data_IF_290677554139
#
_entry.id   IF_290677554139
#
_cell.length_a   1.000
_cell.length_b   1.000
_cell.length_c   1.000
_cell.angle_alpha   90.00
_cell.angle_beta   90.00
_cell.angle_gamma   90.00
#
_symmetry.space_group_name_H-M   'P 1'
#
loop_
_entity.id
_entity.type
_entity.pdbx_description
1 polymer ?
#
# COMPACT_ATOMS: atom_id res chain seq x y z
N UNK A 1 18.30 4.11 -22.40
CA UNK A 1 17.85 4.81 -21.51
C UNK A 1 17.23 4.47 -20.47
N UNK A 2 18.26 4.57 -19.28
CA UNK A 2 18.02 3.72 -18.11
C UNK A 2 17.32 4.56 -16.88
N UNK A 3 15.96 3.92 -16.80
CA UNK A 3 15.53 4.58 -15.20
C UNK A 3 15.78 5.59 -14.55
N UNK A 4 15.02 6.45 -15.04
CA UNK A 4 14.54 7.34 -13.91
C UNK A 4 13.48 7.57 -13.25
N UNK A 5 12.71 6.66 -13.13
CA UNK A 5 11.49 6.24 -12.81
C UNK A 5 10.80 6.61 -11.85
N UNK A 6 11.36 5.28 -10.82
CA UNK A 6 10.97 5.05 -9.33
C UNK A 6 11.50 6.72 -8.43
N UNK A 7 12.32 7.14 -8.63
CA UNK A 7 13.39 8.47 -8.11
C UNK A 7 11.87 9.62 -8.66
N UNK A 8 12.12 9.96 -10.25
CA UNK A 8 11.15 10.84 -10.47
C UNK A 8 9.58 10.99 -10.05
N UNK A 9 8.96 9.52 -9.82
CA UNK A 9 7.76 9.36 -9.20
C UNK A 9 7.57 9.95 -8.04
N UNK A 10 8.66 9.38 -7.25
CA UNK A 10 8.91 9.96 -5.60
C UNK A 10 8.85 11.44 -5.69
N UNK A 11 10.25 12.01 -6.61
CA UNK A 11 9.91 13.44 -6.58
C UNK A 11 8.61 14.62 -6.62
N UNK A 12 7.94 13.38 -8.05
CA UNK A 12 6.72 14.57 -8.34
C UNK A 12 5.74 14.17 -6.88
N UNK A 13 5.84 13.19 -6.38
CA UNK A 13 4.78 12.91 -4.75
C UNK A 13 5.26 13.60 -4.06
N UNK A 14 6.46 13.91 -3.89
CA UNK A 14 6.74 15.03 -2.96
C UNK A 14 6.59 16.20 -2.73
N UNK A 15 6.98 16.76 -4.43
CA UNK A 15 6.21 18.15 -4.52
C UNK A 15 4.72 17.88 -4.72
N UNK A 16 3.83 17.46 -5.23
CA UNK A 16 2.47 17.33 -4.74
C UNK A 16 1.98 17.35 -3.26
N UNK A 17 3.02 16.25 -2.71
CA UNK A 17 2.69 16.81 -0.91
C UNK A 17 3.23 17.95 -0.66
N UNK A 18 3.97 18.40 -1.09
CA UNK A 18 4.19 20.04 -0.46
C UNK A 18 3.35 20.84 -1.14
N UNK A 19 2.59 20.77 -2.23
CA UNK A 19 2.01 21.42 -2.60
C UNK A 19 0.23 21.52 -1.53
N UNK A 20 0.07 20.17 -1.45
CA UNK A 20 -1.13 20.02 -1.45
C UNK A 20 -1.15 20.43 0.46
N UNK A 21 0.19 20.08 1.75
CA UNK A 21 0.31 20.64 2.29
C UNK A 21 0.22 22.76 2.63
N UNK A 22 1.18 22.82 1.96
CA UNK A 22 0.82 24.22 1.62
C UNK A 22 -0.16 25.10 1.15
N UNK A 23 -1.20 24.26 0.55
CA UNK A 23 -2.56 25.12 0.13
C UNK A 23 -3.66 24.59 1.24
N UNK A 24 -2.66 23.76 2.41
CA UNK A 24 -3.47 23.66 3.56
C UNK A 24 -4.99 22.64 2.99
N UNK A 25 -4.80 22.04 2.29
CA UNK A 25 -5.64 21.03 2.10
C UNK A 25 -5.97 19.95 2.60
N UNK A 26 -5.26 19.96 3.72
CA UNK A 26 -5.47 19.00 4.70
C UNK A 26 -6.26 19.36 6.20
N UNK A 27 -6.39 21.13 6.18
CA UNK A 27 -7.25 21.42 7.24
C UNK A 27 -8.15 21.65 6.56
N UNK A 28 -9.26 21.32 5.82
CA UNK A 28 -10.66 21.94 5.34
C UNK A 28 -11.67 21.73 6.25
N UNK A 29 -12.24 22.34 6.87
CA UNK A 29 -13.24 22.03 7.98
C UNK A 29 -12.57 22.16 9.15
N UNK A 30 -11.80 22.66 9.67
CA UNK A 30 -10.72 23.06 11.29
C UNK A 30 -10.96 24.43 10.68
N UNK A 31 -11.10 25.42 12.20
CA UNK A 31 -11.01 26.33 12.28
C UNK A 31 -9.39 26.56 12.46
N UNK A 32 -9.37 27.69 11.41
CA UNK A 32 -7.29 28.32 11.39
C UNK A 32 -7.23 27.96 13.03
N UNK A 33 -6.15 26.96 12.97
CA UNK A 33 -5.15 26.93 13.99
C UNK A 33 -4.30 27.62 14.07
N UNK A 34 -3.48 28.78 15.07
CA UNK A 34 -3.01 29.28 14.91
C UNK A 34 -1.35 29.02 14.67
N UNK A 35 -1.22 27.87 13.90
CA UNK A 35 0.09 26.53 14.60
C UNK A 35 0.63 25.85 12.89
N UNK A 36 1.73 26.43 12.32
CA UNK A 36 2.80 25.68 12.04
C UNK A 36 3.56 26.65 10.68
N UNK A 37 4.83 26.41 10.74
CA UNK A 37 5.81 27.45 10.13
C UNK A 37 5.93 27.00 8.77
N UNK A 38 4.77 26.46 7.84
CA UNK A 38 4.77 26.17 6.51
C UNK A 38 4.20 27.50 5.41
N UNK A 39 5.51 27.74 4.46
CA UNK A 39 5.39 28.50 3.37
C UNK A 39 3.81 28.53 2.83
N UNK A 40 3.15 29.23 3.00
CA UNK A 40 1.39 29.46 3.11
C UNK A 40 1.10 29.98 1.57
N UNK A 41 0.72 28.97 0.84
CA UNK A 41 -0.09 29.57 -0.21
C UNK A 41 -1.02 30.10 -0.36
N UNK A 42 -1.51 31.64 -0.83
CA UNK A 42 -2.91 31.91 -0.87
C UNK A 42 -3.50 31.35 -1.40
N UNK A 43 -4.36 30.61 -0.84
CA UNK A 43 -5.55 29.73 -1.16
C UNK A 43 -6.57 30.87 -0.72
N UNK A 44 -7.67 30.99 -2.03
CA UNK A 44 -9.02 31.54 -1.32
C UNK A 44 -10.37 30.63 -0.77
N UNK A 45 -10.31 31.23 0.55
CA UNK A 45 -11.46 30.09 1.11
C UNK A 45 -12.48 28.95 0.53
N UNK A 46 -12.12 27.79 0.81
CA UNK A 46 -13.63 27.32 0.14
C UNK A 46 -14.89 28.31 0.27
N UNK A 47 -15.63 28.59 -1.03
CA UNK A 47 -16.59 29.13 -0.59
C UNK A 47 -18.00 28.04 -0.54
N UNK A 48 -17.92 26.78 -1.55
CA UNK A 48 -18.86 26.16 -1.64
C UNK A 48 -18.64 24.63 -1.14
N UNK A 49 -19.52 23.95 -0.64
CA UNK A 49 -19.47 22.53 -0.76
C UNK A 49 -18.96 21.52 -1.63
N UNK A 50 -18.71 22.21 -2.21
CA UNK A 50 -18.21 21.59 -3.76
C UNK A 50 -16.79 21.22 -3.97
N UNK A 51 -16.45 22.78 -3.71
CA UNK A 51 -15.06 23.20 -3.68
C UNK A 51 -14.33 22.29 -2.28
N UNK A 52 -15.01 22.22 -1.25
CA UNK A 52 -13.88 21.53 0.04
C UNK A 52 -14.41 20.28 -0.48
N UNK A 53 -15.27 19.35 -0.86
CA UNK A 53 -15.26 17.98 -1.32
C UNK A 53 -14.18 17.70 -2.74
N UNK A 54 -13.94 18.48 -3.62
CA UNK A 54 -12.40 18.32 -4.45
C UNK A 54 -11.39 18.88 -4.08
N UNK A 55 -11.15 19.70 -2.76
CA UNK A 55 -9.71 20.05 -1.74
C UNK A 55 -9.51 18.60 -1.15
N UNK A 56 -10.49 17.73 -0.55
CA UNK A 56 -10.77 16.74 -0.07
C UNK A 56 -9.99 15.72 -0.64
N UNK A 57 -10.52 15.18 -1.59
CA UNK A 57 -10.44 14.37 -2.77
C UNK A 57 -8.98 14.50 -3.48
N UNK A 58 -8.55 15.62 -3.68
CA UNK A 58 -7.22 15.93 -3.87
C UNK A 58 -6.49 15.79 -3.43
N UNK A 59 -6.48 15.72 -1.70
CA UNK A 59 -5.62 15.80 -0.79
C UNK A 59 -5.47 14.02 -0.38
N UNK A 60 -6.86 13.29 -0.41
CA UNK A 60 -6.72 11.96 -0.32
C UNK A 60 -5.94 11.20 -1.58
N UNK A 61 -6.12 11.68 -2.49
CA UNK A 61 -5.48 11.15 -3.98
C UNK A 61 -3.84 11.63 -3.87
N UNK A 62 -3.78 12.88 -3.29
CA UNK A 62 -1.91 12.85 -2.99
C UNK A 62 -1.27 12.14 -2.08
N UNK A 63 -2.44 11.67 -0.58
CA UNK A 63 -1.39 10.82 0.10
C UNK A 63 -1.85 9.26 -0.34
N UNK A 64 -2.52 8.65 -1.05
CA UNK A 64 -2.57 7.71 -1.71
C UNK A 64 -1.40 7.59 -2.28
N UNK A 65 -1.10 8.77 -3.62
CA UNK A 65 0.35 8.06 -4.52
C UNK A 65 1.25 8.35 -3.56
N UNK A 66 1.42 9.40 -2.64
CA UNK A 66 2.79 9.16 -1.96
C UNK A 66 2.97 7.92 -1.14
N UNK A 67 1.86 7.08 0.02
CA UNK A 67 1.66 6.05 0.67
C UNK A 67 2.07 4.64 -0.19
N UNK A 68 1.81 4.79 -1.94
CA UNK A 68 1.80 3.64 -3.01
C UNK A 68 3.39 3.27 -2.92
N UNK A 69 4.23 4.88 -3.26
CA UNK A 69 5.45 5.02 -3.50
C UNK A 69 6.84 4.57 -2.48
N UNK A 70 5.60 4.59 -0.84
CA UNK A 70 6.76 4.04 0.23
C UNK A 70 6.70 2.64 0.48
N UNK A 71 5.35 2.23 0.24
CA UNK A 71 5.12 0.71 0.06
C UNK A 71 5.99 0.26 -1.49
N UNK A 72 6.62 0.91 -2.36
CA UNK A 72 7.18 0.31 -3.77
C UNK A 72 8.64 0.17 -3.15
N UNK A 73 8.93 1.22 -2.36
CA UNK A 73 10.87 1.46 -2.20
C UNK A 73 10.61 1.33 -0.72
N UNK A 74 10.63 1.12 0.07
CA UNK A 74 10.39 0.79 1.50
C UNK A 74 11.13 2.44 2.07
N UNK A 75 11.01 3.22 1.25
CA UNK A 75 11.65 4.37 1.93
C UNK A 75 10.57 5.16 2.70
N UNK A 76 10.96 6.19 3.47
CA UNK A 76 9.97 6.78 4.25
C UNK A 76 9.20 8.12 3.52
N UNK A 77 7.84 8.08 3.75
CA UNK A 77 6.91 8.94 2.83
C UNK A 77 7.60 10.74 2.81
N UNK A 78 7.56 11.37 2.13
CA UNK A 78 7.66 12.72 2.17
C UNK A 78 6.74 13.68 3.25
N UNK A 79 5.79 13.35 3.11
CA UNK A 79 4.59 13.75 4.30
C UNK A 79 4.90 13.25 5.96
N UNK A 80 5.89 14.35 7.10
CA UNK A 80 6.07 13.97 7.72
C UNK A 80 5.26 12.98 8.64
N UNK A 81 5.59 11.91 9.40
CA UNK A 81 4.01 11.29 10.59
C UNK A 81 3.50 12.41 11.28
N UNK A 82 4.31 13.04 12.13
CA UNK A 82 3.81 14.41 12.55
C UNK A 82 2.55 14.96 12.43
N UNK A 83 2.17 14.87 10.77
CA UNK A 83 1.80 16.63 10.43
C UNK A 83 0.11 15.60 10.57
N UNK A 84 -0.97 16.17 11.67
CA UNK A 84 -1.73 15.29 11.73
C UNK A 84 -2.79 15.60 11.16
N UNK A 85 -3.49 14.44 10.33
CA UNK A 85 -4.59 14.71 8.96
C UNK A 85 -5.64 14.59 10.38
N UNK A 86 -6.02 16.02 10.29
CA UNK A 86 -7.32 16.18 10.18
C UNK A 86 -8.28 15.83 8.97
N UNK A 87 -8.57 14.54 8.87
CA UNK A 87 -9.46 14.17 7.54
C UNK A 87 -10.73 14.66 7.73
N UNK A 88 -11.36 16.01 6.84
CA UNK A 88 -11.77 16.80 6.97
C UNK A 88 -13.39 15.87 7.11
N UNK A 89 -13.69 14.83 6.76
CA UNK A 89 -14.99 14.31 7.05
C UNK A 89 -15.48 13.26 7.61
N UNK A 90 -14.41 13.22 8.59
CA UNK A 90 -15.13 12.40 9.86
C UNK A 90 -15.57 13.28 10.85
N UNK A 91 -17.01 13.35 10.42
CA UNK A 91 -17.61 14.09 11.67
C UNK A 91 -16.92 14.55 13.20
N UNK A 92 -16.75 15.48 13.78
CA UNK A 92 -16.63 16.22 15.10
C UNK A 92 -15.82 15.14 15.51
N UNK A 93 -14.85 14.30 16.35
CA UNK A 93 -13.44 14.64 16.85
C UNK A 93 -12.58 13.87 15.95
N UNK A 94 -11.08 13.87 17.44
CA UNK A 94 -9.90 14.04 16.82
C UNK A 94 -9.68 12.90 15.70
N UNK A 95 -9.86 13.04 14.55
CA UNK A 95 -8.93 12.79 13.12
C UNK A 95 -8.22 11.89 12.78
N UNK A 96 -6.62 11.44 12.89
CA UNK A 96 -6.17 9.89 12.85
C UNK A 96 -6.44 9.18 13.91
N UNK A 97 -6.71 9.75 15.71
CA UNK A 97 -7.18 9.03 16.39
C UNK A 97 -8.29 7.78 16.34
N UNK A 98 -8.79 8.33 15.66
CA UNK A 98 -10.56 8.04 15.23
C UNK A 98 -10.73 6.83 14.38
N UNK A 99 -9.96 7.42 13.24
CA UNK A 99 -9.64 6.39 11.77
C UNK A 99 -9.03 5.48 12.56
N UNK A 100 -7.89 5.13 13.55
CA UNK A 100 -6.44 4.46 13.97
C UNK A 100 -7.99 3.46 14.99
N UNK A 101 -8.75 4.04 15.98
CA UNK A 101 -9.26 3.30 16.75
C UNK A 101 -10.35 2.11 16.55
N UNK A 102 -10.17 1.63 14.82
CA UNK A 102 -11.29 0.80 14.33
C UNK A 102 -12.19 1.45 14.13
N UNK A 103 -12.90 2.68 14.06
CA UNK A 103 -14.02 3.24 13.71
C UNK A 103 -14.76 2.66 12.46
N UNK A 104 -15.97 2.69 12.20
CA UNK A 104 -16.70 2.05 11.07
C UNK A 104 -16.29 2.75 9.59
N UNK A 105 -16.30 2.18 8.66
CA UNK A 105 -15.83 2.18 7.31
C UNK A 105 -17.06 3.08 6.57
N UNK A 106 -18.62 2.54 7.45
CA UNK A 106 -20.26 3.05 7.06
C UNK A 106 -20.10 4.68 6.63
N UNK A 107 -20.68 4.63 5.29
CA UNK A 107 -20.18 6.19 5.05
C UNK A 107 -19.68 6.67 4.19
N UNK A 108 -18.31 5.90 4.54
CA UNK A 108 -16.75 6.22 3.55
C UNK A 108 -17.04 6.05 2.16
N UNK A 109 -16.42 7.26 1.28
CA UNK A 109 -16.14 6.88 0.11
C UNK A 109 -14.76 6.02 -0.13
N UNK A 110 -15.19 4.75 -1.30
CA UNK A 110 -14.53 4.29 -1.40
C UNK A 110 -12.88 4.59 -1.45
N UNK A 111 -12.43 5.99 -2.06
CA UNK A 111 -11.13 6.90 -2.02
C UNK A 111 -11.06 6.95 -0.88
N UNK A 112 -11.84 7.24 0.14
CA UNK A 112 -11.56 7.84 1.89
C UNK A 112 -11.30 6.20 2.34
N UNK A 113 -11.81 4.92 2.39
CA UNK A 113 -11.48 4.15 3.19
C UNK A 113 -10.00 3.65 2.03
N UNK A 114 -9.71 4.01 1.02
CA UNK A 114 -8.25 3.40 0.18
C UNK A 114 -7.46 4.14 0.75
N UNK A 115 -7.30 5.42 1.14
CA UNK A 115 -6.73 6.44 1.71
C UNK A 115 -6.38 5.93 3.31
N UNK A 116 -7.45 5.31 3.81
CA UNK A 116 -7.06 5.38 5.30
C UNK A 116 -6.12 3.86 5.44
N UNK A 117 -6.33 2.87 4.38
CA UNK A 117 -5.57 1.74 3.73
C UNK A 117 -3.95 2.24 3.64
N UNK A 118 -3.96 3.23 2.87
CA UNK A 118 -2.30 3.47 2.61
C UNK A 118 -2.25 4.12 3.93
N UNK A 119 -2.83 4.72 4.66
CA UNK A 119 -1.87 5.22 5.70
C UNK A 119 -1.69 4.21 6.65
N UNK A 120 -2.44 3.51 6.92
CA UNK A 120 -2.27 1.67 7.73
C UNK A 120 -0.73 1.31 7.56
N UNK A 121 -0.28 1.47 6.19
CA UNK A 121 0.63 0.75 4.93
C UNK A 121 1.91 1.85 5.65
N UNK A 122 1.77 3.22 5.31
CA UNK A 122 2.85 3.93 5.61
C UNK A 122 3.17 4.09 7.29
N UNK A 123 2.25 3.46 8.19
CA UNK A 123 2.34 3.94 9.76
C UNK A 123 3.53 2.40 9.96
N UNK A 124 2.97 1.08 9.32
CA UNK A 124 3.29 -0.28 9.44
C UNK A 124 5.25 -0.40 8.77
N UNK A 125 5.11 0.71 7.54
CA UNK A 125 6.41 0.72 6.83
C UNK A 125 6.94 1.78 7.57
N UNK A 126 6.52 2.45 8.47
CA UNK A 126 7.47 3.59 9.11
C UNK A 126 7.99 2.99 10.67
N UNK A 127 7.18 1.99 11.32
CA UNK A 127 7.53 0.81 12.62
C UNK A 127 8.25 -0.31 12.01
N UNK A 128 7.90 -0.57 11.21
CA UNK A 128 9.03 -1.57 10.70
C UNK A 128 10.78 -1.27 10.30
N UNK A 129 11.16 0.25 9.48
CA UNK A 129 12.12 1.00 9.21
C UNK A 129 12.82 1.09 10.78
N UNK A 130 12.11 2.04 11.50
CA UNK A 130 12.64 2.43 12.91
C UNK A 130 13.30 1.11 14.02
N UNK A 131 13.10 -0.22 13.78
CA UNK A 131 13.10 -1.26 14.76
C UNK A 131 13.77 -2.32 14.21
N UNK A 132 14.80 -1.94 13.67
CA UNK A 132 15.97 -3.02 13.09
C UNK A 132 16.88 -4.15 14.32
N UNK A 133 16.69 -3.77 15.60
CA UNK A 133 17.51 -4.82 16.63
C UNK A 133 16.43 -5.63 17.05
N UNK A 134 15.08 -5.28 17.39
CA UNK A 134 13.91 -6.02 18.36
C UNK A 134 12.69 -5.29 18.04
N UNK A 135 11.76 -6.30 18.11
CA UNK A 135 10.05 -5.78 17.69
C UNK A 135 10.05 -5.47 19.02
N UNK A 136 9.60 -4.11 18.96
CA UNK A 136 8.42 -3.71 20.27
C UNK A 136 7.05 -4.21 20.05
N UNK A 137 6.86 -5.62 20.57
CA UNK A 137 5.84 -6.77 20.56
C UNK A 137 4.19 -5.98 20.24
N UNK A 138 4.65 -5.24 21.70
CA UNK A 138 3.50 -4.65 21.97
C UNK A 138 2.75 -3.36 20.78
N UNK A 139 3.19 -2.48 20.35
CA UNK A 139 3.23 -1.85 19.06
C UNK A 139 3.24 -2.72 17.62
N UNK A 140 3.53 -3.83 17.82
CA UNK A 140 3.45 -4.89 16.64
C UNK A 140 2.05 -5.86 16.68
N UNK A 141 2.07 -6.22 17.61
CA UNK A 141 0.14 -7.09 17.92
C UNK A 141 -0.85 -5.97 17.84
N UNK A 142 -0.49 -4.38 18.22
CA UNK A 142 -1.53 -3.45 18.40
C UNK A 142 -2.09 -2.79 16.72
N UNK A 143 -0.68 -3.15 15.80
CA UNK A 143 -1.05 -2.36 14.85
C UNK A 143 -1.83 -3.91 13.66
N UNK A 144 -1.08 -5.13 14.22
CA UNK A 144 -1.82 -6.04 13.41
C UNK A 144 -3.61 -6.35 13.76
N UNK A 145 -3.90 -6.26 14.92
CA UNK A 145 -4.83 -6.03 15.29
C UNK A 145 -5.94 -5.18 14.48
N UNK A 146 -5.14 -4.23 14.75
CA UNK A 146 -6.10 -2.98 13.90
C UNK A 146 -6.40 -3.08 12.25
N UNK A 147 -5.27 -3.81 11.74
CA UNK A 147 -5.33 -4.17 10.48
C UNK A 147 -5.92 -5.07 10.17
N UNK A 148 -6.35 -6.25 10.67
CA UNK A 148 -7.00 -6.95 10.82
C UNK A 148 -8.85 -6.52 10.90
N UNK A 149 -8.81 -6.28 11.84
CA UNK A 149 -10.30 -5.27 12.35
C UNK A 149 -10.47 -4.54 11.04
N UNK A 150 -9.95 -3.57 10.80
CA UNK A 150 -9.78 -2.82 9.31
C UNK A 150 -10.06 -3.93 8.34
N UNK A 151 -9.51 -4.98 7.76
CA UNK A 151 -9.68 -5.78 6.57
C UNK A 151 -10.52 -6.37 6.96
N UNK A 152 -11.44 -7.01 7.91
CA UNK A 152 -12.65 -7.82 8.27
C UNK A 152 -14.13 -6.35 8.08
N UNK A 153 -13.49 -5.15 7.98
CA UNK A 153 -15.11 -4.48 7.74
C UNK A 153 -14.85 -4.23 6.36
N UNK A 154 -13.82 -4.61 5.05
CA UNK A 154 -14.07 -4.41 4.15
C UNK A 154 -15.12 -4.97 3.42
N UNK A 155 -15.84 -4.38 2.30
CA UNK A 155 -16.72 -4.90 1.20
C UNK A 155 -16.36 -6.38 0.51
N UNK A 156 -16.71 -7.82 0.48
CA UNK A 156 -16.15 -9.11 0.11
C UNK A 156 -15.77 -8.28 -1.28
N UNK A 157 -14.82 -8.89 -2.20
CA UNK A 157 -14.24 -9.26 -3.73
C UNK A 157 -15.17 -9.93 -4.95
N UNK A 158 -15.21 -9.30 -6.17
CA UNK A 158 -14.91 -8.55 -6.76
C UNK A 158 -15.64 -7.58 -6.59
N UNK A 159 -15.00 -6.36 -6.36
CA UNK A 159 -15.43 -4.76 -6.04
C UNK A 159 -15.73 -3.71 -7.46
N UNK A 160 -15.25 -2.54 -7.26
CA UNK A 160 -14.96 -1.65 -8.19
C UNK A 160 -13.17 -1.92 -7.62
N UNK A 161 -12.33 -1.16 -8.79
CA UNK A 161 -10.91 -1.32 -8.99
C UNK A 161 -10.43 -0.46 -7.90
N UNK A 162 -11.36 0.54 -6.80
CA UNK A 162 -10.91 1.31 -5.39
C UNK A 162 -10.32 0.46 -4.63
N UNK A 163 -12.04 -0.41 -5.05
CA UNK A 163 -11.76 -1.55 -3.27
C UNK A 163 -11.11 -2.77 -3.87
N UNK A 164 -10.84 -3.14 -4.78
CA UNK A 164 -9.44 -3.92 -4.78
C UNK A 164 -8.45 -3.05 -4.54
N UNK A 165 -7.99 -2.78 -5.11
CA UNK A 165 -7.07 -1.41 -4.49
C UNK A 165 -7.05 -1.14 -3.07
N UNK A 166 -8.08 -1.11 -2.27
CA UNK A 166 -7.97 -1.09 -1.25
C UNK A 166 -7.61 -2.66 -0.33
N UNK A 167 -7.79 -3.43 -0.30
CA UNK A 167 -7.74 -4.92 -0.20
C UNK A 167 -6.47 -5.24 -0.19
N UNK A 168 -5.63 -4.76 -1.88
CA UNK A 168 -4.48 -4.74 -1.59
C UNK A 168 -3.29 -3.98 -1.31
N UNK A 169 -3.91 -2.45 -0.67
CA UNK A 169 -2.78 -2.15 0.50
C UNK A 169 -2.89 -2.53 1.24
N UNK A 170 -4.10 -3.26 2.12
CA UNK A 170 -4.26 -3.56 3.30
C UNK A 170 -3.49 -4.95 3.65
N UNK A 171 -3.61 -6.06 2.53
CA UNK A 171 -2.56 -6.88 2.91
C UNK A 171 -1.38 -6.73 2.69
N UNK A 172 -1.12 -5.77 1.51
CA UNK A 172 0.65 -5.14 1.73
C UNK A 172 0.95 -5.02 2.67
N UNK A 173 0.24 -4.23 3.65
CA UNK A 173 0.39 -3.38 4.97
C UNK A 173 0.63 -4.78 6.07
N UNK A 174 0.00 -5.72 5.88
CA UNK A 174 -0.04 -7.20 6.32
C UNK A 174 1.30 -7.65 6.03
N UNK A 175 1.67 -8.15 4.37
CA UNK A 175 3.04 -8.63 4.33
C UNK A 175 3.92 -7.73 4.71
N UNK A 176 4.09 -6.57 5.02
CA UNK A 176 5.07 -5.41 5.26
C UNK A 176 5.64 -5.46 6.98
N UNK A 177 4.35 -5.83 7.46
CA UNK A 177 4.31 -5.73 9.20
C UNK A 177 5.25 -7.09 9.26
N UNK A 178 4.71 -7.94 9.00
CA UNK A 178 5.78 -9.76 9.17
C UNK A 178 6.68 -10.04 8.33
N UNK A 179 7.25 -9.20 7.29
CA UNK A 179 7.85 -9.59 6.58
C UNK A 179 9.53 -9.59 7.70
N UNK A 180 10.25 -8.30 7.90
CA UNK A 180 10.86 -8.49 8.90
C UNK A 180 10.90 -9.99 9.89
N UNK A 181 10.18 -10.64 10.17
CA UNK A 181 10.47 -11.33 11.01
C UNK A 181 9.83 -12.80 10.69
N UNK A 182 9.96 -12.99 9.30
CA UNK A 182 9.26 -14.38 8.29
C UNK A 182 10.65 -15.37 8.93
N UNK A 183 11.64 -14.94 8.52
CA UNK A 183 13.06 -15.70 9.07
C UNK A 183 13.09 -16.24 10.59
N UNK A 184 12.25 -15.46 11.12
CA UNK A 184 12.59 -16.29 13.00
C UNK A 184 11.35 -16.45 13.54
N UNK A 185 10.00 -15.91 12.79
CA UNK A 185 8.80 -16.46 13.20
C UNK A 185 7.67 -16.97 12.53
N UNK A 186 7.28 -18.47 12.31
CA UNK A 186 7.17 -18.93 11.57
C UNK A 186 5.45 -18.88 11.43
N UNK A 187 4.79 -18.08 12.20
CA UNK A 187 3.40 -17.62 12.02
C UNK A 187 3.66 -16.34 11.17
N UNK A 188 4.54 -15.48 11.21
CA UNK A 188 5.32 -14.28 10.58
C UNK A 188 5.13 -14.48 9.27
N UNK A 189 5.59 -15.78 8.67
CA UNK A 189 6.09 -16.00 7.35
C UNK A 189 4.63 -17.07 6.72
N UNK A 190 4.10 -17.37 7.54
CA UNK A 190 2.98 -17.56 7.22
C UNK A 190 1.59 -16.46 6.66
N UNK A 191 1.74 -15.55 7.61
CA UNK A 191 0.84 -14.68 7.38
C UNK A 191 1.24 -13.94 6.31
N UNK A 192 2.43 -13.63 5.77
CA UNK A 192 3.04 -12.76 4.93
C UNK A 192 3.00 -13.48 3.63
N UNK A 193 2.91 -15.02 3.66
CA UNK A 193 2.27 -15.74 2.36
C UNK A 193 1.08 -15.74 2.06
N UNK A 194 0.21 -15.44 2.98
CA UNK A 194 -1.37 -15.51 2.96
C UNK A 194 -1.61 -14.31 2.86
N UNK A 195 -1.22 -13.17 2.94
CA UNK A 195 -1.32 -11.65 2.20
C UNK A 195 -0.88 -11.24 0.82
N UNK A 196 0.39 -12.54 0.16
CA UNK A 196 0.63 -12.37 -0.81
C UNK A 196 -0.62 -12.93 -2.11
N UNK A 197 -0.73 -14.03 -1.60
CA UNK A 197 -2.33 -15.10 -2.25
C UNK A 197 -3.38 -14.31 -1.91
N UNK A 198 -3.95 -13.24 -1.19
CA UNK A 198 -5.08 -12.61 -1.15
C UNK A 198 -4.58 -11.50 -2.25
N UNK A 199 -3.67 -10.82 -2.11
CA UNK A 199 -3.61 -10.06 -3.25
C UNK A 199 -3.77 -10.44 -4.66
N UNK A 200 -2.91 -11.40 -4.90
CA UNK A 200 -3.04 -12.16 -6.10
C UNK A 200 -4.43 -13.00 -6.94
N UNK A 201 -5.52 -13.18 -5.78
CA UNK A 201 -6.95 -13.11 -5.70
C UNK A 201 -7.34 -11.84 -6.45
N UNK A 202 -7.14 -10.84 -5.29
CA UNK A 202 -7.72 -9.47 -5.85
C UNK A 202 -7.56 -9.05 -7.25
N UNK A 203 -6.16 -9.22 -7.90
CA UNK A 203 -6.12 -9.50 -9.69
C UNK A 203 -6.71 -10.21 -10.61
N UNK A 204 -7.26 -11.04 -9.97
CA UNK A 204 -8.79 -12.34 -10.67
C UNK A 204 -9.92 -11.08 -10.75
N UNK A 205 -9.62 -10.76 -9.53
CA UNK A 205 -11.06 -9.58 -9.15
C UNK A 205 -10.83 -8.37 -10.29
N UNK A 206 -9.75 -8.17 -10.71
CA UNK A 206 -9.75 -6.66 -11.41
C UNK A 206 -9.75 -7.53 -13.12
N UNK A 207 -9.30 -8.37 -13.34
CA UNK A 207 -9.62 -9.18 -14.77
C UNK A 207 -11.06 -9.73 -14.90
N UNK A 208 -11.74 -9.42 -13.77
CA UNK A 208 -13.21 -9.56 -14.24
C UNK A 208 -13.74 -8.66 -14.45
N UNK A 209 -13.78 -7.49 -13.80
CA UNK A 209 -13.88 -6.16 -13.79
C UNK A 209 -13.55 -5.85 -15.12
N UNK A 210 -12.65 -5.78 -15.72
CA UNK A 210 -11.76 -4.99 -17.08
C UNK A 210 -12.24 -3.56 -16.72
N UNK A 211 -11.63 -3.12 -15.74
CA UNK A 211 -11.38 -1.44 -15.84
C UNK A 211 -10.89 -1.14 -17.29
N UNK A 212 -11.66 0.44 -16.92
CA UNK A 212 -10.82 1.56 -18.17
C UNK A 212 -10.16 1.83 -18.58
N UNK A 213 -9.28 1.77 -17.22
CA UNK A 213 -8.03 2.37 -17.02
C UNK A 213 -7.57 1.42 -15.80
N UNK A 214 -6.19 1.04 -15.41
CA UNK A 214 -5.61 0.51 -14.92
C UNK A 214 -4.43 1.46 -14.10
N UNK A 215 -4.76 1.48 -12.43
CA UNK A 215 -4.00 2.22 -11.65
C UNK A 215 -2.53 1.44 -11.54
N UNK A 216 -1.75 2.68 -12.39
CA UNK A 216 -0.33 1.91 -11.90
C UNK A 216 0.74 2.04 -11.00
N UNK A 217 -0.18 2.05 -9.47
CA UNK A 217 0.04 1.75 -8.21
C UNK A 217 -0.48 0.32 -8.17
N UNK A 218 -0.31 -0.57 -8.91
CA UNK A 218 -0.81 -2.22 -8.50
C UNK A 218 0.58 -2.47 -9.05
N UNK A 219 1.47 -1.57 -10.11
CA UNK A 219 2.68 -2.58 -10.20
C UNK A 219 3.70 -2.67 -9.09
N UNK A 220 4.05 -1.46 -8.57
CA UNK A 220 4.79 -1.74 -7.31
C UNK A 220 4.31 -2.68 -6.14
N UNK A 221 2.84 -2.98 -6.24
CA UNK A 221 2.45 -3.99 -5.00
C UNK A 221 2.77 -5.47 -5.64
N UNK A 222 2.71 -5.55 -7.00
CA UNK A 222 2.90 -7.15 -7.65
C UNK A 222 4.03 -7.26 -7.51
N UNK A 223 5.09 -6.19 -8.02
CA UNK A 223 6.14 -6.42 -7.80
C UNK A 223 6.82 -6.59 -6.29
N UNK A 224 6.36 -6.39 -5.09
CA UNK A 224 6.73 -6.61 -3.81
C UNK A 224 6.69 -8.02 -3.57
N UNK A 225 5.05 -8.94 -3.90
CA UNK A 225 5.06 -10.38 -3.89
C UNK A 225 5.79 -10.78 -4.64
N UNK A 226 6.45 -10.64 -5.96
CA UNK A 226 7.09 -11.49 -6.96
C UNK A 226 8.55 -11.46 -6.17
N UNK A 227 8.73 -10.76 -5.26
CA UNK A 227 10.26 -10.48 -4.94
C UNK A 227 10.19 -11.42 -3.41
N UNK A 228 8.97 -11.56 -2.35
CA UNK A 228 8.61 -12.50 -1.92
C UNK A 228 8.49 -13.85 -2.20
N UNK A 229 7.49 -14.27 -2.83
CA UNK A 229 7.77 -15.68 -3.61
C UNK A 229 9.21 -16.03 -4.49
N UNK A 230 9.82 -15.23 -4.77
CA UNK A 230 11.19 -15.37 -5.72
C UNK A 230 12.19 -15.74 -4.26
N UNK A 231 12.27 -14.73 -3.43
CA UNK A 231 13.07 -15.14 -2.19
C UNK A 231 12.67 -16.74 -1.43
N UNK A 232 11.29 -16.77 -0.98
CA UNK A 232 10.67 -18.24 -0.27
C UNK A 232 11.20 -19.01 -1.60
N UNK A 233 11.20 -19.18 -2.99
CA UNK A 233 11.46 -20.44 -3.92
C UNK A 233 13.12 -20.25 -3.81
N UNK A 234 13.82 -19.39 -3.78
CA UNK A 234 15.03 -19.46 -3.49
C UNK A 234 15.61 -20.01 -2.38
N UNK A 235 14.92 -19.73 -1.17
CA UNK A 235 15.32 -20.52 -0.01
C UNK A 235 14.60 -21.80 0.18
N UNK A 236 13.87 -22.44 -0.14
CA UNK A 236 13.34 -23.69 -0.40
C UNK A 236 14.35 -24.03 -1.15
N UNK A 237 15.00 -24.12 -2.29
CA UNK A 237 15.78 -24.77 -3.27
C UNK A 237 17.07 -24.89 -2.48
N UNK A 238 17.94 -24.07 -1.41
CA UNK A 238 18.78 -24.06 -0.87
C UNK A 238 18.78 -24.83 -0.10
N UNK A 239 17.65 -25.22 1.07
CA UNK A 239 17.19 -26.28 2.11
C UNK A 239 17.16 -27.68 1.48
N UNK A 240 18.21 -28.02 1.80
CA UNK A 240 18.22 -29.58 2.34
C UNK A 240 17.13 -30.47 2.02
N UNK A 241 16.59 -31.24 1.08
CA UNK A 241 15.84 -32.03 1.55
C UNK A 241 15.17 -32.86 2.11
N UNK A 242 15.90 -32.97 3.50
CA UNK A 242 15.85 -33.97 4.73
C UNK A 242 14.86 -33.00 5.71
N UNK A 243 14.67 -31.67 5.23
CA UNK A 243 13.68 -30.76 6.09
C UNK A 243 12.51 -31.21 5.97
N UNK A 244 11.40 -31.97 6.20
CA UNK A 244 9.75 -31.76 5.58
C UNK A 244 9.28 -30.57 6.07
N UNK A 245 8.93 -29.35 5.51
CA UNK A 245 8.92 -28.38 4.92
C UNK A 245 7.06 -28.47 4.82
N UNK A 246 6.35 -28.06 5.02
CA UNK A 246 4.93 -28.12 4.01
C UNK A 246 5.53 -27.61 2.84
N UNK A 247 5.24 -28.68 1.74
CA UNK A 247 6.13 -27.94 0.44
C UNK A 247 5.04 -26.76 -0.29
N UNK A 248 5.16 -25.66 0.13
CA UNK A 248 4.42 -24.72 -0.79
C UNK A 248 5.33 -24.58 -2.05
N UNK A 249 6.24 -24.64 -2.06
CA UNK A 249 7.00 -24.16 -3.38
C UNK A 249 6.30 -24.70 -5.12
N UNK A 250 5.69 -25.55 -4.85
CA UNK A 250 5.03 -25.78 -6.28
C UNK A 250 3.78 -24.55 -5.96
N UNK A 251 3.01 -24.09 -5.04
CA UNK A 251 2.12 -23.46 -5.01
C UNK A 251 2.42 -22.09 -5.33
N UNK A 252 3.92 -21.84 -4.86
CA UNK A 252 4.28 -20.58 -5.26
C UNK A 252 5.00 -20.65 -6.40
N UNK A 253 5.80 -21.45 -7.20
CA UNK A 253 5.65 -21.15 -8.54
C UNK A 253 4.22 -20.92 -9.77
N UNK A 254 3.41 -21.69 -9.53
CA UNK A 254 2.27 -21.56 -9.68
C UNK A 254 1.92 -20.13 -10.10
N UNK A 255 1.53 -19.55 -8.41
CA UNK A 255 1.30 -17.76 -8.43
C UNK A 255 1.93 -17.07 -9.17
N UNK A 256 3.85 -17.11 -8.96
CA UNK A 256 4.64 -16.51 -9.65
C UNK A 256 4.63 -16.59 -11.20
N UNK A 257 4.22 -17.98 -11.59
CA UNK A 257 3.95 -17.71 -13.21
C UNK A 257 2.72 -17.17 -13.73
N UNK A 258 1.77 -17.25 -12.87
CA UNK A 258 -0.33 -16.21 -13.00
C UNK A 258 0.31 -14.94 -12.66
N UNK A 259 1.32 -14.48 -11.63
CA UNK A 259 1.54 -12.57 -11.90
C UNK A 259 2.38 -12.46 -12.97
N UNK A 260 3.42 -13.45 -13.39
CA UNK A 260 3.98 -13.03 -15.06
C UNK A 260 2.85 -12.86 -15.88
N UNK A 261 2.18 -13.90 -16.26
CA UNK A 261 0.89 -13.66 -17.27
C UNK A 261 0.37 -12.75 -16.90
N UNK A 262 -0.41 -12.03 -15.78
CA UNK A 262 -1.04 -10.82 -15.71
C UNK A 262 -0.01 -9.85 -15.67
N UNK A 263 1.26 -9.31 -15.54
CA UNK A 263 2.06 -8.17 -16.01
C UNK A 263 1.81 -8.91 -17.34
N UNK A 264 2.25 -9.38 -18.24
CA UNK A 264 2.01 -9.29 -19.82
C UNK A 264 1.21 -8.97 -19.72
N UNK A 265 -0.14 -9.14 -19.63
CA UNK A 265 -1.64 -8.58 -20.26
C UNK A 265 -1.66 -7.20 -19.29
N UNK A 266 -0.86 -6.97 -18.74
CA UNK A 266 -0.99 -5.31 -18.29
C UNK A 266 0.47 -4.21 -18.33
N UNK A 267 1.49 -4.78 -19.01
CA UNK A 267 2.54 -4.22 -19.39
C UNK A 267 2.35 -2.75 -20.49
N UNK A 268 0.78 -3.11 -21.32
CA UNK A 268 0.34 -2.34 -22.88
C UNK A 268 0.03 -0.87 -21.79
N UNK A 269 -0.56 -0.99 -20.59
CA UNK A 269 -1.33 -0.17 -20.21
C UNK A 269 -0.22 0.83 -19.43
N UNK A 270 0.82 0.35 -18.63
CA UNK A 270 2.41 1.57 -17.88
C UNK A 270 3.20 0.88 -18.03
N UNK A 271 4.16 1.55 -18.28
CA UNK A 271 5.49 1.09 -18.49
C UNK A 271 5.71 0.62 -17.14
N UNK A 272 5.34 1.04 -16.00
CA UNK A 272 5.76 0.53 -14.50
C UNK A 272 5.54 -1.42 -14.50
N UNK A 273 4.24 -1.62 -15.02
CA UNK A 273 3.98 -2.86 -15.57
C UNK A 273 5.16 -3.76 -16.53
N UNK A 274 5.70 -2.86 -17.24
CA UNK A 274 6.51 -3.99 -18.46
C UNK A 274 7.73 -4.12 -17.71
N UNK A 275 8.10 -2.64 -17.06
CA UNK A 275 9.56 -3.10 -16.08
C UNK A 275 9.41 -4.26 -15.05
N UNK A 276 8.03 -3.99 -14.05
CA UNK A 276 8.13 -5.66 -13.57
C UNK A 276 7.95 -6.50 -14.21
N UNK A 277 7.80 -6.77 -15.60
CA UNK A 277 7.45 -8.19 -16.44
C UNK A 277 8.86 -8.38 -16.68
N UNK A 278 9.77 -7.57 -17.24
CA UNK A 278 10.94 -8.00 -17.47
C UNK A 278 11.88 -8.67 -16.19
N UNK A 279 11.73 -8.19 -14.95
CA UNK A 279 12.30 -8.41 -13.89
C UNK A 279 12.15 -9.88 -13.47
N UNK A 280 10.45 -9.71 -13.53
CA UNK A 280 9.86 -11.23 -12.68
C UNK A 280 9.96 -12.25 -14.07
N UNK A 281 10.18 -12.03 -15.52
CA UNK A 281 10.70 -13.09 -16.01
C UNK A 281 12.12 -13.32 -16.07
N UNK A 282 13.00 -12.76 -15.71
CA UNK A 282 14.24 -12.63 -15.49
C UNK A 282 14.76 -14.08 -14.01
N UNK A 283 14.01 -13.80 -13.16
CA UNK A 283 13.58 -14.74 -12.22
C UNK A 283 12.80 -15.71 -12.68
N UNK A 284 11.65 -15.90 -12.88
CA UNK A 284 11.16 -17.27 -13.28
C UNK A 284 11.96 -18.07 -14.30
N UNK A 285 12.77 -17.88 -15.11
CA UNK A 285 13.56 -18.38 -16.31
C UNK A 285 14.59 -18.42 -15.41
N UNK A 286 15.51 -18.27 -14.34
CA UNK A 286 16.50 -18.43 -13.67
C UNK A 286 15.79 -20.07 -12.84
N UNK A 287 14.65 -20.02 -12.58
CA UNK A 287 14.26 -21.51 -12.06
C UNK A 287 13.75 -22.46 -12.89
N UNK A 288 13.50 -21.91 -13.76
CA UNK A 288 13.32 -23.42 -15.25
C UNK A 288 14.04 -23.90 -15.20
N UNK A 289 15.38 -24.36 -14.79
CA UNK A 289 16.55 -24.92 -14.92
C UNK A 289 17.48 -25.21 -14.12
#
# INVERSE_FOLDING_TARGET
>A
MRCAEPVQGRYHCAAAASLALGARLHLTGSPPQNSQSYPSFPMPASTTSVVANVEVHAFETVVILSNCWVAADGTPPPIPCGVLFDTPRLHGGPSLQRLLSGADITGLSSVAVLAKAGTLLRRIIWFTGSNESAPDLVMFSSLERRLLAFRAQLPPLPGDQVLILTHAHTDLALLRLHAPYSSTWEHSRSQALAACARIIEGIKGLQRIKPRYIDPVFGPIYWTIANVYISEITLASQRAPEFNFPNNAPNMHAELSQLRAWLTWLAPHSPIFDRCLVDITMAVDKFSH
#
